data_IF_004758915960
#
_entry.id   IF_004758915960
#
_cell.length_a   1.000
_cell.length_b   1.000
_cell.length_c   1.000
_cell.angle_alpha   90.00
_cell.angle_beta   90.00
_cell.angle_gamma   90.00
#
_symmetry.space_group_name_H-M   'P 1'
#
loop_
_entity.id
_entity.type
_entity.pdbx_description
1 polymer ?
#
# COMPACT_ATOMS: atom_id res chain seq x y z
N UNK A 1 -5.73 -9.10 15.80
CA UNK A 1 -7.20 -8.89 14.81
C UNK A 1 -7.17 -9.69 13.58
N UNK A 2 -6.31 -10.73 13.09
CA UNK A 2 -6.43 -10.92 11.78
C UNK A 2 -6.94 -12.69 12.78
N UNK A 3 -6.33 -13.19 13.68
CA UNK A 3 -6.98 -14.01 13.93
C UNK A 3 -8.21 -14.29 14.21
N UNK A 4 -9.30 -13.23 14.96
CA UNK A 4 -10.57 -13.31 14.83
C UNK A 4 -11.32 -13.28 13.68
N UNK A 5 -10.52 -12.61 12.51
CA UNK A 5 -11.20 -12.65 11.45
C UNK A 5 -10.96 -14.01 10.29
N UNK A 6 -9.88 -14.51 10.74
CA UNK A 6 -9.31 -15.75 10.13
C UNK A 6 -10.52 -17.13 11.00
N UNK A 7 -11.04 -17.12 12.01
CA UNK A 7 -11.22 -18.21 12.85
C UNK A 7 -13.14 -18.15 12.47
N UNK A 8 -13.60 -16.64 12.18
CA UNK A 8 -14.61 -16.23 11.45
C UNK A 8 -14.98 -16.80 9.95
N UNK A 9 -13.87 -16.60 9.21
CA UNK A 9 -14.00 -17.18 7.83
C UNK A 9 -14.00 -18.88 8.44
N UNK A 10 -13.31 -19.20 8.95
CA UNK A 10 -13.03 -20.49 8.95
C UNK A 10 -14.13 -21.14 9.35
N UNK A 11 -15.15 -20.64 10.31
CA UNK A 11 -16.30 -21.40 10.69
C UNK A 11 -17.05 -20.81 9.94
N UNK A 12 -17.30 -20.05 8.99
CA UNK A 12 -18.48 -19.73 7.73
C UNK A 12 -18.00 -20.83 6.69
N UNK A 13 -16.58 -20.64 6.25
CA UNK A 13 -16.19 -22.03 5.67
C UNK A 13 -17.07 -23.56 5.77
N UNK A 14 -16.90 -23.87 7.02
CA UNK A 14 -17.29 -25.15 7.65
C UNK A 14 -18.44 -25.18 7.41
N UNK A 15 -19.44 -24.28 7.73
CA UNK A 15 -21.11 -23.62 7.43
C UNK A 15 -21.22 -23.97 6.24
N UNK A 16 -20.97 -23.60 5.07
CA UNK A 16 -20.90 -23.68 3.80
C UNK A 16 -20.44 -25.33 3.32
N UNK A 17 -19.26 -25.86 3.60
CA UNK A 17 -18.93 -26.92 2.93
C UNK A 17 -20.26 -28.10 3.45
N UNK A 18 -20.90 -27.79 4.87
CA UNK A 18 -21.86 -28.90 5.13
C UNK A 18 -23.25 -28.92 4.52
N UNK A 19 -23.75 -27.76 3.42
CA UNK A 19 -25.01 -27.91 3.18
C UNK A 19 -24.55 -28.78 1.98
N UNK A 20 -25.49 -29.46 1.69
CA UNK A 20 -25.82 -30.50 0.43
C UNK A 20 -26.47 -30.10 -0.63
N UNK A 21 -27.13 -28.92 -0.57
CA UNK A 21 -28.07 -28.10 -1.36
C UNK A 21 -27.64 -26.72 -1.02
N UNK A 22 -27.95 -25.71 -1.53
CA UNK A 22 -28.38 -24.32 -1.67
C UNK A 22 -29.15 -23.59 -2.18
N UNK A 23 -30.46 -22.95 -1.39
CA UNK A 23 -30.81 -22.27 -2.23
C UNK A 23 -30.80 -21.06 -2.47
N UNK A 24 -31.14 -20.25 -3.17
CA UNK A 24 -30.87 -18.11 -3.97
C UNK A 24 -31.10 -17.71 -2.53
N UNK A 25 -31.45 -18.38 -0.96
CA UNK A 25 -32.05 -17.49 0.02
C UNK A 25 -30.54 -17.46 0.93
N UNK A 26 -30.37 -19.32 0.96
CA UNK A 26 -29.55 -19.54 2.07
C UNK A 26 -27.71 -18.88 1.09
N UNK A 27 -27.35 -18.72 -0.08
CA UNK A 27 -26.87 -18.19 -1.07
C UNK A 27 -26.24 -16.33 -0.25
N UNK A 28 -27.44 -15.72 -0.66
CA UNK A 28 -27.82 -14.39 0.23
C UNK A 28 -27.88 -14.52 1.39
N UNK A 29 -28.06 -15.96 2.38
CA UNK A 29 -27.55 -15.42 3.63
C UNK A 29 -25.96 -15.24 3.92
N UNK A 30 -25.30 -16.37 3.52
CA UNK A 30 -24.21 -16.57 3.55
C UNK A 30 -23.22 -15.51 3.11
N UNK A 31 -23.68 -14.86 1.95
CA UNK A 31 -22.90 -13.21 1.12
C UNK A 31 -23.12 -12.27 2.43
N UNK A 32 -24.41 -12.18 3.15
CA UNK A 32 -24.73 -11.15 4.01
C UNK A 32 -23.68 -11.47 5.62
N UNK A 33 -23.64 -12.64 5.97
CA UNK A 33 -22.07 -12.97 6.96
C UNK A 33 -20.96 -12.61 6.57
N UNK A 34 -20.41 -13.12 5.41
CA UNK A 34 -19.24 -12.27 4.69
C UNK A 34 -18.79 -11.30 5.00
N UNK A 35 -20.51 -10.05 4.32
CA UNK A 35 -20.16 -8.74 4.06
C UNK A 35 -19.70 -8.31 5.85
N UNK A 36 -20.67 -8.70 6.77
CA UNK A 36 -20.43 -8.02 7.97
C UNK A 36 -19.10 -8.68 9.04
N UNK A 37 -18.69 -10.39 8.58
CA UNK A 37 -17.48 -9.81 8.85
C UNK A 37 -16.08 -9.43 8.55
N UNK A 38 -16.19 -8.78 7.09
CA UNK A 38 -15.45 -7.59 6.55
C UNK A 38 -15.41 -6.49 7.03
N UNK A 39 -16.65 -5.87 6.93
CA UNK A 39 -16.90 -4.50 8.06
C UNK A 39 -16.35 -4.67 9.32
N UNK A 40 -16.74 -5.66 10.16
CA UNK A 40 -15.99 -5.67 11.60
C UNK A 40 -14.55 -5.80 11.81
N UNK A 41 -14.36 -6.44 10.42
CA UNK A 41 -12.70 -6.33 10.01
C UNK A 41 -12.12 -4.66 9.39
N UNK A 42 -12.42 -3.42 9.64
CA UNK A 42 -12.79 -2.38 9.45
C UNK A 42 -12.46 -2.16 7.71
N UNK A 43 -12.74 -3.41 7.11
CA UNK A 43 -12.74 -2.99 5.63
C UNK A 43 -14.02 -1.74 5.11
N UNK A 44 -13.37 -0.82 4.08
CA UNK A 44 -14.03 0.14 3.59
C UNK A 44 -15.39 -0.14 3.09
N UNK A 45 -16.44 0.11 3.46
CA UNK A 45 -18.07 -0.61 3.10
C UNK A 45 -18.23 -0.31 1.21
N UNK A 46 -17.35 0.80 0.92
CA UNK A 46 -17.36 0.61 -0.51
C UNK A 46 -16.86 -0.49 -1.38
N UNK A 47 -15.42 -0.95 -0.91
CA UNK A 47 -14.84 -2.07 -1.24
C UNK A 47 -15.58 -3.65 -0.73
N UNK A 48 -16.22 -3.49 0.65
CA UNK A 48 -16.67 -4.58 0.73
C UNK A 48 -18.09 -4.26 -0.21
N UNK A 49 -18.92 -3.27 -0.63
CA UNK A 49 -19.92 -3.39 -1.35
C UNK A 49 -19.73 -4.07 -2.44
N UNK A 50 -18.21 -4.04 -3.08
CA UNK A 50 -17.91 -3.72 -4.89
C UNK A 50 -18.01 -5.39 -4.57
N UNK A 51 -16.95 -6.14 -3.49
CA UNK A 51 -16.93 -7.16 -3.54
C UNK A 51 -18.30 -8.10 -3.40
N UNK A 52 -18.98 -8.01 -2.86
CA UNK A 52 -20.32 -8.62 -2.98
C UNK A 52 -20.86 -9.01 -3.95
N UNK A 53 -21.39 -7.63 -4.45
CA UNK A 53 -21.86 -7.69 -6.13
C UNK A 53 -21.12 -8.60 -6.84
N UNK A 54 -19.95 -8.68 -7.14
CA UNK A 54 -18.65 -9.64 -7.87
C UNK A 54 -18.90 -10.90 -7.82
N UNK A 55 -18.94 -11.27 -6.14
CA UNK A 55 -19.24 -12.88 -5.60
C UNK A 55 -20.54 -13.09 -6.44
N UNK A 56 -21.74 -12.17 -5.85
CA UNK A 56 -22.94 -12.75 -6.14
C UNK A 56 -23.34 -12.99 -7.62
N UNK A 57 -22.43 -11.75 -8.69
CA UNK A 57 -22.95 -12.07 -10.19
C UNK A 57 -22.20 -13.64 -10.31
N UNK A 58 -21.08 -13.49 -10.23
CA UNK A 58 -20.36 -14.91 -10.47
C UNK A 58 -20.90 -16.63 -9.74
N UNK A 59 -21.84 -16.17 -8.91
CA UNK A 59 -22.11 -17.30 -8.64
C UNK A 59 -23.85 -17.60 -9.30
N UNK A 60 -24.31 -16.53 -9.70
CA UNK A 60 -25.80 -16.80 -10.51
C UNK A 60 -25.18 -17.04 -11.63
N UNK A 61 -24.00 -16.78 -12.70
CA UNK A 61 -24.28 -17.43 -13.40
C UNK A 61 -23.32 -18.69 -13.71
N UNK A 62 -22.59 -19.13 -12.38
CA UNK A 62 -22.57 -20.19 -12.26
C UNK A 62 -23.45 -21.49 -12.21
N UNK A 63 -24.65 -20.90 -11.94
CA UNK A 63 -25.76 -21.56 -11.64
C UNK A 63 -25.47 -22.63 -10.35
N UNK A 64 -25.74 -22.40 -8.80
CA UNK A 64 -25.34 -22.57 -7.67
C UNK A 64 -26.21 -23.86 -7.17
N UNK A 65 -27.58 -23.83 -7.19
CA UNK A 65 -28.56 -24.38 -7.23
C UNK A 65 -28.04 -25.75 -7.83
N UNK A 66 -28.07 -25.76 -9.11
CA UNK A 66 -28.08 -26.99 -10.31
C UNK A 66 -26.46 -27.60 -9.23
N UNK A 67 -25.31 -27.28 -8.71
CA UNK A 67 -24.58 -27.93 -8.33
C UNK A 67 -24.52 -28.72 -7.63
N UNK A 68 -23.30 -29.79 -7.92
CA UNK A 68 -23.57 -31.30 -6.86
C UNK A 68 -22.91 -30.63 -5.71
N UNK A 69 -21.78 -29.70 -5.46
CA UNK A 69 -21.38 -29.31 -4.50
C UNK A 69 -21.18 -27.58 -4.23
N UNK A 70 -22.56 -27.01 -3.81
CA UNK A 70 -22.74 -25.74 -4.18
C UNK A 70 -22.07 -24.61 -3.29
N UNK A 71 -21.51 -25.80 -1.82
CA UNK A 71 -20.74 -24.94 -0.72
C UNK A 71 -19.27 -24.78 -1.24
N UNK A 72 -18.76 -25.82 -1.82
CA UNK A 72 -17.17 -25.56 -2.72
C UNK A 72 -17.17 -24.78 -3.58
N UNK A 73 -18.33 -24.93 -4.64
CA UNK A 73 -18.36 -23.69 -5.25
C UNK A 73 -18.07 -21.89 -4.65
N UNK A 74 -19.26 -21.86 -3.72
CA UNK A 74 -19.20 -20.85 -3.00
C UNK A 74 -18.14 -20.09 -3.03
N UNK A 75 -17.43 -21.39 -1.34
CA UNK A 75 -16.05 -21.03 -1.35
C UNK A 75 -14.64 -20.84 -2.07
N UNK A 76 -14.71 -21.48 -3.20
CA UNK A 76 -13.96 -21.39 -4.34
C UNK A 76 -14.40 -20.09 -4.88
N UNK A 77 -15.65 -19.58 -5.24
CA UNK A 77 -15.38 -18.32 -5.55
C UNK A 77 -15.54 -17.23 -4.78
N UNK A 78 -15.42 -17.00 -3.67
CA UNK A 78 -15.30 -15.92 -2.72
C UNK A 78 -13.79 -16.03 -2.48
N UNK A 79 -12.86 -17.18 -2.53
CA UNK A 79 -11.17 -17.26 -2.42
C UNK A 79 -10.85 -16.63 -3.56
N UNK A 80 -11.50 -17.03 -4.94
CA UNK A 80 -10.72 -16.41 -6.06
C UNK A 80 -11.45 -14.86 -6.27
N UNK A 81 -12.47 -14.08 -5.55
CA UNK A 81 -13.11 -12.70 -5.09
C UNK A 81 -11.74 -12.19 -4.44
N UNK A 82 -11.79 -12.70 -3.24
CA UNK A 82 -10.25 -12.61 -2.35
C UNK A 82 -9.28 -12.01 -2.95
N UNK A 83 -8.80 -12.91 -3.74
CA UNK A 83 -7.57 -13.09 -4.35
C UNK A 83 -7.29 -11.73 -5.32
N UNK A 84 -8.45 -11.40 -6.12
CA UNK A 84 -8.58 -10.22 -6.61
C UNK A 84 -8.69 -9.46 -6.30
N UNK A 85 -9.57 -9.22 -5.71
CA UNK A 85 -9.56 -7.63 -4.60
C UNK A 85 -8.37 -7.78 -3.93
N UNK A 86 -7.41 -8.49 -3.65
CA UNK A 86 -6.14 -7.80 -3.21
C UNK A 86 -5.08 -7.93 -3.94
N UNK A 87 -5.56 -7.60 -5.66
CA UNK A 87 -4.25 -7.54 -6.60
C UNK A 87 -4.25 -8.41 -7.66
N UNK A 88 -4.75 -9.93 -7.21
CA UNK A 88 -4.59 -11.34 -8.31
C UNK A 88 -2.83 -11.55 -8.25
N UNK A 89 -2.03 -10.80 -8.70
CA UNK A 89 -0.66 -11.01 -8.87
C UNK A 89 0.17 -10.27 -7.98
N UNK A 90 1.39 -10.41 -7.63
CA UNK A 90 2.64 -9.38 -6.86
C UNK A 90 2.84 -8.44 -8.21
N UNK A 91 2.55 -7.01 -7.64
CA UNK A 91 3.26 -6.19 -7.98
C UNK A 91 4.94 -6.32 -7.98
N UNK A 92 5.88 -6.07 -9.53
CA UNK A 92 7.02 -5.83 -9.06
C UNK A 92 7.22 -4.36 -9.46
N UNK A 93 8.12 -4.02 -8.51
CA UNK A 93 8.77 -2.57 -8.89
C UNK A 93 10.07 -2.94 -9.85
N UNK A 94 10.05 -2.00 -10.61
CA UNK A 94 11.48 -1.77 -11.63
C UNK A 94 12.11 -0.91 -11.04
N UNK A 95 13.50 -1.72 -10.64
CA UNK A 95 14.30 -0.88 -9.86
C UNK A 95 15.71 -1.66 -10.49
N UNK A 96 15.73 -1.46 -11.69
CA UNK A 96 17.07 -1.92 -12.80
C UNK A 96 17.92 -0.60 -13.28
N UNK A 97 17.01 0.40 -12.86
CA UNK A 97 17.97 1.50 -13.38
C UNK A 97 18.91 1.81 -12.24
N UNK A 98 20.57 2.83 -12.46
CA UNK A 98 21.55 3.07 -11.90
C UNK A 98 21.19 4.53 -12.02
N UNK A 99 21.43 5.30 -10.80
CA UNK A 99 20.63 4.68 -9.35
C UNK A 99 19.54 4.28 -10.12
N UNK A 100 18.84 3.62 -9.35
CA UNK A 100 17.29 2.98 -8.81
C UNK A 100 16.79 4.83 -7.68
N UNK A 101 15.88 5.13 -8.30
CA UNK A 101 15.27 6.54 -7.30
C UNK A 101 13.80 6.10 -6.38
N UNK A 102 13.49 6.16 -5.70
CA UNK A 102 12.48 5.88 -4.75
C UNK A 102 12.04 7.22 -4.21
N UNK A 103 10.65 7.75 -4.05
CA UNK A 103 10.20 8.76 -3.55
C UNK A 103 8.93 8.05 -2.59
N UNK A 104 9.23 7.99 -0.54
CA UNK A 104 8.37 7.94 -0.15
C UNK A 104 7.43 8.94 0.15
N UNK A 105 6.28 8.76 0.11
CA UNK A 105 5.02 9.65 0.40
C UNK A 105 4.27 9.31 1.35
N UNK A 106 3.17 9.97 1.93
CA UNK A 106 2.19 9.81 3.06
C UNK A 106 2.43 10.45 4.28
N UNK A 107 1.19 10.48 4.38
CA UNK A 107 0.59 11.66 6.34
C UNK A 107 1.89 11.16 7.16
N UNK A 108 1.69 11.97 7.86
CA UNK A 108 3.04 12.40 9.33
C UNK A 108 2.49 11.02 10.10
N UNK A 109 3.43 10.28 10.27
CA UNK A 109 3.76 8.86 11.87
C UNK A 109 3.23 7.65 10.80
N UNK A 110 2.98 8.15 9.54
CA UNK A 110 2.90 6.88 8.90
C UNK A 110 4.48 6.08 8.61
N UNK A 111 5.34 6.17 9.45
CA UNK A 111 6.45 5.26 9.25
C UNK A 111 7.61 5.51 7.94
N UNK A 112 7.32 6.92 6.67
CA UNK A 112 8.20 7.09 5.73
C UNK A 112 10.13 6.77 6.37
N UNK A 113 9.84 7.44 6.89
CA UNK A 113 11.38 7.54 7.72
C UNK A 113 11.95 5.81 8.08
N UNK A 114 10.92 5.49 8.90
CA UNK A 114 11.67 4.21 9.46
C UNK A 114 11.70 2.79 8.35
N UNK A 115 10.80 2.88 7.02
CA UNK A 115 10.80 2.64 6.07
C UNK A 115 11.66 2.70 5.22
N UNK A 116 12.14 4.07 5.11
CA UNK A 116 13.48 4.41 4.09
C UNK A 116 14.86 3.51 4.94
N UNK A 117 15.20 3.35 6.03
CA UNK A 117 16.22 2.79 6.65
C UNK A 117 15.86 1.29 6.05
N UNK A 118 14.64 0.58 6.17
CA UNK A 118 14.69 -0.50 5.90
C UNK A 118 14.86 -0.96 4.55
N UNK A 119 14.50 0.05 3.44
CA UNK A 119 15.00 -0.52 1.86
C UNK A 119 16.37 0.39 1.61
N UNK A 120 16.95 0.86 2.47
CA UNK A 120 18.85 1.18 2.40
C UNK A 120 19.52 0.01 2.60
N UNK A 121 18.68 -0.62 4.03
CA UNK A 121 19.28 -2.25 4.71
C UNK A 121 18.96 -3.35 3.23
N UNK A 122 17.89 -3.55 2.61
CA UNK A 122 17.47 -4.15 2.00
C UNK A 122 18.41 -4.37 0.91
N UNK A 123 18.56 -2.99 0.02
CA UNK A 123 19.65 -2.36 -1.01
C UNK A 123 20.67 -2.35 -0.80
N UNK A 124 21.39 -2.78 0.16
CA UNK A 124 22.65 -2.45 0.92
C UNK A 124 23.99 -2.46 0.07
N UNK A 125 23.95 -3.22 -0.70
CA UNK A 125 25.12 -4.21 -2.40
C UNK A 125 24.70 -2.79 -3.20
N UNK A 126 24.03 -2.06 -3.15
CA UNK A 126 23.59 -0.98 -4.42
C UNK A 126 24.03 0.18 -3.76
N UNK A 127 25.18 0.42 -2.83
CA UNK A 127 25.21 1.59 -1.92
C UNK A 127 24.52 2.61 -1.71
N UNK A 128 23.21 2.49 -1.02
CA UNK A 128 22.03 3.78 -0.56
C UNK A 128 22.20 4.49 -0.39
N UNK A 129 21.35 5.92 -0.75
CA UNK A 129 21.98 7.34 -0.26
C UNK A 129 20.04 7.42 0.23
N UNK A 130 20.15 7.98 1.57
CA UNK A 130 18.97 8.50 1.71
C UNK A 130 18.87 9.94 1.76
N UNK A 131 18.32 10.92 1.07
CA UNK A 131 17.76 12.01 1.10
C UNK A 131 16.90 12.55 2.04
N UNK A 132 16.59 13.73 2.80
CA UNK A 132 15.68 14.36 3.79
C UNK A 132 15.17 15.17 2.84
N UNK A 133 13.93 15.15 2.62
CA UNK A 133 13.09 16.46 1.97
C UNK A 133 11.94 16.74 2.58
N UNK A 134 11.72 17.40 3.79
CA UNK A 134 11.28 18.39 4.43
C UNK A 134 11.93 19.15 5.44
N UNK A 135 11.76 20.33 4.32
CA UNK A 135 12.43 21.66 5.13
C UNK A 135 12.53 22.11 6.25
N UNK A 136 10.99 21.60 6.79
CA UNK A 136 10.03 22.42 7.90
C UNK A 136 10.38 21.83 8.66
N UNK A 137 11.07 20.99 8.95
CA UNK A 137 11.21 20.18 10.04
C UNK A 137 12.41 19.63 10.16
N UNK A 138 13.27 20.60 11.06
CA UNK A 138 15.16 19.97 10.51
C UNK A 138 14.83 18.66 11.94
N UNK A 139 14.38 18.69 12.72
CA UNK A 139 14.73 17.20 13.70
C UNK A 139 14.21 15.99 12.69
N UNK A 140 13.17 16.21 11.39
CA UNK A 140 13.32 14.82 10.70
C UNK A 140 14.35 14.52 10.02
N UNK A 141 15.54 15.38 9.55
CA UNK A 141 16.39 15.23 8.80
C UNK A 141 17.44 14.86 9.94
N UNK A 142 17.55 15.05 11.06
CA UNK A 142 18.46 14.52 12.18
C UNK A 142 18.15 12.88 12.31
N UNK A 143 16.87 12.86 12.11
CA UNK A 143 15.89 11.70 12.46
C UNK A 143 16.51 10.64 11.36
N UNK A 144 16.77 11.00 10.00
CA UNK A 144 16.87 10.67 8.83
C UNK A 144 18.31 9.94 8.86
N UNK A 145 19.43 10.97 9.23
CA UNK A 145 20.95 10.75 9.22
C UNK A 145 20.95 9.76 10.15
N UNK A 146 20.47 9.42 11.24
CA UNK A 146 20.94 8.62 12.68
C UNK A 146 20.43 7.26 11.92
N UNK A 147 18.66 7.39 11.01
CA UNK A 147 18.50 6.22 10.23
C UNK A 147 19.38 5.72 9.64
N UNK A 148 20.24 6.46 8.73
CA UNK A 148 21.49 6.22 7.61
C UNK A 148 22.60 5.56 8.28
N UNK A 149 23.09 6.28 9.44
CA UNK A 149 23.96 5.52 9.95
C UNK A 149 23.88 4.06 10.49
N UNK A 150 22.81 3.84 11.14
CA UNK A 150 22.43 2.38 11.83
C UNK A 150 22.33 1.53 10.49
N UNK A 151 21.85 2.06 9.16
CA UNK A 151 21.94 1.25 8.13
C UNK A 151 23.35 1.03 6.90
N UNK A 152 24.37 2.01 7.85
CA UNK A 152 25.62 1.86 6.96
C UNK A 152 25.39 2.23 5.51
N UNK A 153 24.59 4.13 5.25
CA UNK A 153 24.41 4.35 4.14
C UNK A 153 24.74 5.75 3.94
N UNK A 154 24.80 6.06 2.73
CA UNK A 154 24.86 7.67 2.37
C UNK A 154 23.55 8.51 3.06
N UNK A 155 24.20 9.64 3.38
CA UNK A 155 22.96 10.73 3.86
C UNK A 155 23.16 11.58 2.98
N UNK A 156 21.85 12.83 2.48
CA UNK A 156 22.06 13.89 1.90
C UNK A 156 21.37 14.64 2.99
N UNK A 157 21.54 15.92 3.29
CA UNK A 157 20.82 16.78 4.17
C UNK A 157 19.58 17.68 3.04
N UNK A 158 18.66 18.38 3.21
CA UNK A 158 17.89 19.36 3.08
C UNK A 158 18.33 20.47 3.63
N UNK A 159 17.62 21.15 2.09
CA UNK A 159 18.11 22.78 1.68
C UNK A 159 16.79 23.29 2.07
N UNK A 160 16.91 24.56 1.94
CA UNK A 160 15.33 24.83 1.65
C UNK A 160 13.94 24.75 0.78
N UNK A 161 15.29 24.29 -0.24
CA UNK A 161 14.33 23.89 -1.63
C UNK A 161 14.53 22.38 -1.67
N UNK A 162 13.14 22.01 -1.71
CA UNK A 162 13.30 20.45 -1.80
C UNK A 162 13.49 19.93 -3.34
N UNK A 163 12.91 20.36 -4.40
CA UNK A 163 13.64 20.23 -5.52
C UNK A 163 14.94 20.36 -5.78
N UNK A 164 15.56 21.30 -5.41
CA UNK A 164 17.09 21.54 -5.75
C UNK A 164 17.77 20.91 -4.47
N UNK A 165 17.37 20.20 -3.73
CA UNK A 165 17.97 19.18 -2.37
C UNK A 165 17.71 17.65 -3.21
N UNK A 166 16.73 17.48 -3.91
CA UNK A 166 16.63 16.46 -4.49
C UNK A 166 17.43 16.09 -5.71
N UNK A 167 17.86 17.40 -6.59
CA UNK A 167 18.53 17.13 -8.13
C UNK A 167 20.15 17.04 -7.60
N UNK A 168 20.24 18.20 -6.45
CA UNK A 168 21.93 17.94 -5.74
C UNK A 168 22.58 16.62 -5.45
N UNK A 169 21.10 15.78 -4.67
CA UNK A 169 21.55 14.19 -3.99
C UNK A 169 21.68 13.27 -5.00
N UNK A 170 21.02 13.72 -6.34
CA UNK A 170 21.08 12.75 -7.80
C UNK A 170 22.50 13.12 -8.24
N UNK A 171 22.83 14.41 -8.32
CA UNK A 171 24.29 14.67 -8.94
C UNK A 171 25.01 14.13 -7.67
N UNK A 172 25.25 13.85 -6.22
CA UNK A 172 26.21 13.22 -5.84
C UNK A 172 25.75 11.85 -5.68
N UNK A 173 24.79 11.56 -6.04
CA UNK A 173 24.38 10.01 -5.73
C UNK A 173 25.35 9.46 -7.27
N UNK A 174 25.35 9.86 -8.34
CA UNK A 174 26.15 9.85 -9.07
C UNK A 174 27.91 9.47 -9.48
N UNK A 175 28.51 10.81 -8.60
CA UNK A 175 29.62 11.60 -8.44
C UNK A 175 29.86 10.08 -7.50
N UNK A 176 29.09 9.77 -6.08
CA UNK A 176 29.80 8.84 -5.45
C UNK A 176 29.41 7.03 -5.96
N UNK A 177 28.96 6.77 -7.16
CA UNK A 177 28.50 5.60 -7.25
C UNK A 177 27.28 4.74 -6.46
N UNK A 178 26.46 5.56 -5.95
CA UNK A 178 25.26 5.13 -5.32
C UNK A 178 24.41 4.56 -6.43
N UNK A 179 23.83 3.71 -6.42
CA UNK A 179 23.17 2.89 -6.98
C UNK A 179 21.47 2.80 -6.72
N UNK A 180 21.22 3.03 -5.23
CA UNK A 180 20.02 3.03 -5.06
C UNK A 180 19.32 4.73 -4.28
N UNK A 181 18.74 5.00 -4.48
CA UNK A 181 18.04 6.93 -3.63
C UNK A 181 16.83 6.60 -3.36
N UNK A 182 16.87 7.39 -2.04
CA UNK A 182 15.42 6.91 -1.57
C UNK A 182 15.06 8.87 -1.06
N UNK A 183 13.85 9.53 -1.38
CA UNK A 183 13.77 10.52 -1.33
C UNK A 183 12.48 10.28 0.05
N UNK A 184 12.91 10.54 1.83
CA UNK A 184 12.00 10.51 2.42
C UNK A 184 11.09 12.08 2.61
N UNK A 185 9.96 12.09 2.15
CA UNK A 185 9.30 13.66 2.14
C UNK A 185 8.60 14.36 3.32
N UNK A 186 8.60 15.10 2.89
CA UNK A 186 7.72 15.48 4.32
C UNK A 186 6.39 15.04 4.30
N UNK A 187 6.09 14.61 5.78
CA UNK A 187 4.44 14.22 5.95
C UNK A 187 3.94 15.10 6.59
N UNK A 188 2.94 14.95 6.29
CA UNK A 188 1.54 16.40 6.72
C UNK A 188 0.84 16.06 7.82
N UNK A 189 -0.38 16.17 8.23
CA UNK A 189 -0.83 15.97 9.20
C UNK A 189 -2.19 15.70 8.23
N UNK A 190 -2.54 16.28 7.48
CA UNK A 190 -3.76 16.52 6.37
C UNK A 190 -2.85 16.23 4.84
N UNK A 191 -3.61 15.96 3.85
CA UNK A 191 -3.42 15.84 2.36
C UNK A 191 -3.79 17.39 2.20
N UNK A 192 -2.47 18.43 1.92
CA UNK A 192 -3.35 19.78 1.44
C UNK A 192 -2.43 20.35 -0.25
N UNK A 193 -2.56 21.56 -0.71
CA UNK A 193 -2.36 21.54 -1.93
C UNK A 193 -1.01 21.94 -2.28
N UNK A 194 -0.42 22.16 -0.95
CA UNK A 194 0.93 22.44 -0.95
C UNK A 194 1.60 21.07 -0.89
N UNK A 195 1.51 20.11 -0.22
CA UNK A 195 2.27 18.76 -0.15
C UNK A 195 1.96 18.02 -1.83
N UNK A 196 0.95 18.23 -2.03
CA UNK A 196 0.30 17.64 -3.16
C UNK A 196 1.47 18.37 -4.69
N UNK A 197 1.34 19.85 -4.64
CA UNK A 197 2.14 20.62 -5.64
C UNK A 197 4.09 20.28 -5.26
N UNK A 198 4.39 20.15 -4.42
CA UNK A 198 5.94 19.60 -4.16
C UNK A 198 5.97 17.83 -4.43
N UNK A 199 5.15 17.57 -4.10
CA UNK A 199 4.97 15.93 -4.96
C UNK A 199 4.88 15.82 -5.85
N UNK A 200 4.34 16.67 -6.51
CA UNK A 200 4.41 17.13 -7.97
C UNK A 200 5.56 17.17 -8.68
N UNK A 201 6.21 18.45 -8.41
CA UNK A 201 7.94 18.98 -8.56
C UNK A 201 8.55 18.17 -8.52
N UNK A 202 8.60 17.22 -7.33
CA UNK A 202 9.39 16.19 -7.69
C UNK A 202 9.76 15.43 -8.09
N UNK A 203 8.22 15.08 -8.89
CA UNK A 203 8.09 13.54 -9.30
C UNK A 203 8.21 14.25 -11.23
N UNK A 204 8.16 15.79 -11.45
CA UNK A 204 8.76 16.35 -12.52
C UNK A 204 9.82 16.76 -12.54
N UNK A 205 10.26 17.42 -11.86
CA UNK A 205 11.68 17.59 -11.94
C UNK A 205 12.75 16.23 -11.43
N UNK A 206 12.73 15.38 -10.29
CA UNK A 206 13.69 14.27 -9.97
C UNK A 206 12.97 12.99 -10.70
N UNK A 207 12.11 12.78 -11.12
CA UNK A 207 11.56 11.76 -11.58
C UNK A 207 12.18 10.42 -11.69
N UNK A 208 11.48 10.33 -10.12
CA UNK A 208 11.81 8.59 -9.46
C UNK A 208 10.73 8.08 -10.39
N UNK A 209 11.74 6.88 -10.19
CA UNK A 209 11.34 5.75 -10.66
C UNK A 209 10.12 4.97 -10.22
N UNK A 210 10.31 5.32 -8.99
CA UNK A 210 8.44 5.24 -8.10
C UNK A 210 8.15 6.12 -6.93
N UNK A 211 6.93 6.07 -6.87
CA UNK A 211 6.64 6.91 -5.36
C UNK A 211 5.65 5.61 -5.06
N UNK A 212 6.32 5.81 -3.77
CA UNK A 212 5.33 4.60 -2.32
C UNK A 212 4.82 5.40 -1.54
N UNK A 213 3.24 5.41 -1.70
CA UNK A 213 2.64 5.42 -0.74
C UNK A 213 2.62 4.50 0.78
N UNK A 214 3.26 5.23 1.68
CA UNK A 214 3.54 4.60 3.43
C UNK A 214 2.11 4.91 3.72
N UNK A 215 1.10 3.55 3.91
CA UNK A 215 0.04 3.88 4.72
C UNK A 215 0.56 3.50 6.79
N UNK A 216 0.18 3.65 7.34
CA UNK A 216 -0.54 3.16 8.09
C UNK A 216 -1.14 1.87 8.68
N UNK A 217 -1.21 0.63 8.23
CA UNK A 217 -1.67 -0.72 8.57
C UNK A 217 -3.21 -0.25 9.51
N UNK A 218 -3.14 0.60 10.51
CA UNK A 218 -3.95 0.32 11.58
C UNK A 218 -5.05 1.59 10.99
N UNK A 219 -4.98 2.07 10.16
CA UNK A 219 -5.71 2.92 9.52
C UNK A 219 -7.04 2.47 9.32
N UNK A 220 -7.81 1.46 8.87
CA UNK A 220 -8.88 0.81 8.50
C UNK A 220 -9.42 1.65 7.28
N UNK A 221 -10.48 1.86 7.27
CA UNK A 221 -11.46 2.79 6.42
C UNK A 221 -10.86 4.08 5.51
N UNK A 222 -9.91 4.61 6.08
CA UNK A 222 -9.62 5.73 6.19
C UNK A 222 -8.53 5.73 4.77
N UNK A 223 -7.94 4.48 4.81
CA UNK A 223 -6.71 4.17 3.90
C UNK A 223 -7.29 4.33 2.30
N UNK A 224 -8.39 3.97 2.10
CA UNK A 224 -8.68 4.07 1.02
C UNK A 224 -9.07 5.67 0.77
N UNK A 225 -9.76 6.68 0.94
CA UNK A 225 -9.70 7.65 1.07
C UNK A 225 -8.21 8.48 1.08
N UNK A 226 -7.52 8.25 1.48
CA UNK A 226 -5.99 8.85 1.52
C UNK A 226 -5.25 8.27 0.44
N UNK A 227 -5.73 6.78 -0.21
CA UNK A 227 -4.92 6.32 -1.47
C UNK A 227 -5.53 7.04 -2.94
N UNK A 228 -7.06 7.60 -3.10
CA UNK A 228 -7.58 8.23 -3.52
C UNK A 228 -7.24 9.47 -3.69
N UNK A 229 -6.93 10.39 -2.77
CA UNK A 229 -6.62 11.78 -2.84
C UNK A 229 -5.21 12.12 -3.18
N UNK A 230 -4.01 10.51 -2.85
CA UNK A 230 -2.67 10.69 -3.40
C UNK A 230 -2.38 10.63 -4.86
N UNK A 231 -3.97 9.86 -5.56
CA UNK A 231 -3.58 9.27 -6.56
C UNK A 231 -4.08 10.47 -8.13
N UNK A 232 -5.38 11.49 -6.89
CA UNK A 232 -6.01 12.45 -7.75
C UNK A 232 -4.85 13.50 -8.34
N UNK A 233 -3.72 13.99 -7.50
CA UNK A 233 -2.97 14.39 -7.57
C UNK A 233 -1.57 14.40 -7.75
N UNK A 234 -1.32 13.14 -8.52
CA UNK A 234 -0.22 12.49 -9.46
C UNK A 234 -0.62 12.28 -10.85
N UNK A 235 -1.67 12.87 -11.28
CA UNK A 235 -1.96 12.97 -12.77
C UNK A 235 -1.92 14.23 -13.70
#
# INVERSE_FOLDING_TARGET
MFDALTDRFTQLRRKLLGFGRLTDREVSQALREVRTVLLEADVNYKVVGHFIRSVEARLKEKDVEASLKPGELINATLYQGLVELLGGTTAKLDLSANPAVISLVGLQGTGKTTFAGKLAHKFRNRKPLLVACDPKRPAASEQLRSVAERAKCDFYPVSSDVVATCLAALKQAHDRSNGFVVFDTAGRLHIDDELMNELAAIQDKAKPHASLLVLDGMIGQDAVSQVEQFNTGSS
#
